data_IF_831989935831
#
_entry.id   IF_831989935831
#
_cell.length_a   1.000
_cell.length_b   1.000
_cell.length_c   1.000
_cell.angle_alpha   90.00
_cell.angle_beta   90.00
_cell.angle_gamma   90.00
#
_symmetry.space_group_name_H-M   'P 1'
#
loop_
_entity.id
_entity.type
_entity.pdbx_description
1 polymer ?
#
# COMPACT_ATOMS: atom_id res chain seq x y z
N UNK A 1 31.05 -5.84 -2.90
CA UNK A 1 30.11 -6.49 -3.67
C UNK A 1 29.92 -5.57 -5.03
N UNK A 2 29.92 -5.43 -6.01
CA UNK A 2 30.16 -4.17 -6.83
C UNK A 2 28.78 -4.19 -7.53
N UNK A 3 27.92 -4.85 -7.52
CA UNK A 3 26.77 -4.52 -8.05
C UNK A 3 26.94 -5.00 -9.75
N UNK A 4 27.96 -5.44 -10.11
CA UNK A 4 27.86 -6.27 -11.37
C UNK A 4 27.51 -7.82 -11.63
N UNK A 5 27.14 -8.20 -12.56
CA UNK A 5 27.02 -9.76 -12.86
C UNK A 5 28.00 -10.69 -13.20
N UNK A 6 27.95 -12.06 -13.55
CA UNK A 6 28.78 -12.30 -13.81
C UNK A 6 29.61 -12.04 -15.12
N UNK A 7 29.11 -11.51 -16.03
CA UNK A 7 29.28 -10.80 -17.69
C UNK A 7 29.85 -9.64 -17.12
N UNK A 8 29.75 -8.57 -16.15
CA UNK A 8 29.94 -7.66 -16.02
C UNK A 8 28.80 -6.15 -16.21
N UNK A 9 27.79 -7.25 -16.31
CA UNK A 9 26.38 -5.86 -16.41
C UNK A 9 25.93 -5.31 -14.98
N UNK A 10 25.85 -4.15 -15.20
CA UNK A 10 24.95 -3.82 -13.50
C UNK A 10 23.55 -4.43 -13.92
N UNK A 11 23.50 -4.97 -11.93
CA UNK A 11 22.28 -5.48 -11.90
C UNK A 11 21.53 -4.48 -11.57
N UNK A 12 20.20 -4.29 -11.90
CA UNK A 12 19.28 -3.62 -11.70
C UNK A 12 19.07 -3.66 -9.83
N UNK A 13 19.35 -3.00 -9.26
CA UNK A 13 18.96 -2.59 -7.21
C UNK A 13 18.14 -1.83 -7.31
N UNK A 14 17.86 -1.95 -6.00
CA UNK A 14 16.79 -0.76 -5.48
C UNK A 14 16.75 0.33 -5.89
N UNK A 15 16.10 0.58 -6.72
CA UNK A 15 15.84 1.84 -7.06
C UNK A 15 16.07 2.33 -8.50
N UNK A 16 16.40 1.03 -9.35
CA UNK A 16 16.66 0.86 -10.80
C UNK A 16 15.26 1.46 -11.93
N UNK A 17 15.12 1.79 -12.55
CA UNK A 17 13.55 2.28 -13.71
C UNK A 17 13.69 1.52 -15.09
N UNK A 18 14.96 0.74 -15.21
CA UNK A 18 15.10 0.21 -16.53
C UNK A 18 15.64 -1.15 -16.19
N UNK A 19 14.62 -2.56 -16.84
CA UNK A 19 15.31 -3.37 -15.99
C UNK A 19 15.54 -4.56 -17.15
N UNK A 20 16.42 -5.46 -17.32
CA UNK A 20 16.47 -5.87 -18.62
C UNK A 20 14.95 -7.46 -18.45
N UNK A 21 15.03 -7.28 -19.81
CA UNK A 21 13.94 -8.39 -20.41
C UNK A 21 14.58 -10.10 -19.78
N UNK A 22 14.17 -9.88 -18.47
CA UNK A 22 14.70 -11.33 -18.02
C UNK A 22 15.04 -11.29 -16.59
N UNK A 23 15.29 -10.55 -15.59
CA UNK A 23 15.32 -9.86 -14.31
C UNK A 23 13.88 -10.27 -13.97
N UNK A 24 12.78 -11.93 -13.46
CA UNK A 24 12.00 -11.48 -12.35
C UNK A 24 12.14 -10.41 -11.46
N UNK A 25 12.00 -8.95 -11.50
CA UNK A 25 11.68 -8.65 -10.30
C UNK A 25 10.59 -9.16 -9.19
N UNK A 26 11.08 -9.69 -8.41
CA UNK A 26 9.92 -9.82 -7.55
C UNK A 26 9.21 -8.49 -6.91
N UNK A 27 9.89 -6.99 -6.86
CA UNK A 27 9.91 -6.12 -6.21
C UNK A 27 10.24 -4.77 -6.73
N UNK A 28 10.02 -4.96 -8.27
CA UNK A 28 8.77 -3.51 -8.21
C UNK A 28 7.42 -3.00 -7.46
N UNK A 29 7.44 -3.49 -6.51
CA UNK A 29 6.26 -2.94 -5.43
C UNK A 29 5.69 -1.56 -5.74
N UNK A 30 4.77 -1.21 -6.54
CA UNK A 30 4.47 0.18 -7.05
C UNK A 30 4.00 0.76 -6.01
N UNK A 31 4.99 2.04 -5.38
CA UNK A 31 4.61 3.04 -4.35
C UNK A 31 3.24 2.90 -4.06
N UNK A 32 3.22 2.26 -2.86
CA UNK A 32 2.26 2.09 -2.27
C UNK A 32 0.92 3.16 -2.15
N UNK A 33 -0.34 2.71 -2.90
CA UNK A 33 -1.17 3.78 -3.17
C UNK A 33 -1.88 4.49 -1.84
N UNK A 34 -2.18 5.68 -1.73
CA UNK A 34 -3.18 5.99 -0.82
C UNK A 34 -4.66 5.02 -0.42
N UNK A 35 -4.78 4.55 0.56
CA UNK A 35 -6.24 3.65 0.70
C UNK A 35 -5.48 2.23 0.30
N UNK A 36 -4.27 1.54 -0.02
CA UNK A 36 -4.20 0.26 -0.57
C UNK A 36 -3.41 -0.10 0.85
N UNK A 37 -3.80 -0.71 2.13
CA UNK A 37 -3.12 -0.64 3.76
C UNK A 37 -3.14 -2.30 3.41
N UNK A 38 -2.99 -3.09 2.40
CA UNK A 38 -2.61 -4.23 2.54
C UNK A 38 -1.49 -4.03 1.33
N UNK A 39 -1.46 -3.49 0.67
CA UNK A 39 0.07 -3.75 -0.12
C UNK A 39 -0.45 -4.54 -1.82
N UNK A 40 -1.55 -4.71 -2.02
CA UNK A 40 -1.63 -5.81 -3.11
C UNK A 40 -2.24 -4.74 -4.64
N UNK A 41 -2.29 -3.53 -4.51
CA UNK A 41 -1.60 -2.59 -5.64
C UNK A 41 -3.18 -2.20 -6.41
N UNK A 42 -3.97 -2.59 -5.73
CA UNK A 42 -5.93 -1.97 -5.66
C UNK A 42 -6.16 -1.14 -4.35
N UNK A 43 -7.15 -0.27 -4.49
CA UNK A 43 -7.75 0.11 -3.09
C UNK A 43 -9.30 -0.44 -3.40
N UNK A 44 -9.42 -1.00 -3.13
CA UNK A 44 -10.63 -1.98 -3.09
C UNK A 44 -11.86 -2.41 -1.72
N UNK A 45 -12.76 -3.17 -1.29
CA UNK A 45 -13.73 -3.19 -0.45
C UNK A 45 -12.71 -4.24 0.40
N UNK A 46 -11.78 -4.77 0.09
CA UNK A 46 -10.76 -5.71 1.19
C UNK A 46 -9.89 -4.81 1.90
N UNK A 47 -9.47 -3.69 1.10
CA UNK A 47 -8.65 -2.42 2.04
C UNK A 47 -9.41 -1.98 3.09
N UNK A 48 -10.70 -1.85 2.82
CA UNK A 48 -12.15 -0.83 3.64
C UNK A 48 -12.00 -2.18 4.78
N UNK A 49 -12.13 -3.84 4.50
CA UNK A 49 -12.41 -4.53 5.71
C UNK A 49 -11.59 -4.63 6.75
N UNK A 50 -10.22 -4.21 6.28
CA UNK A 50 -9.26 -4.69 7.17
C UNK A 50 -9.58 -3.66 8.07
N UNK A 51 -9.38 -2.15 7.76
CA UNK A 51 -9.50 -1.12 8.74
C UNK A 51 -10.82 -1.03 8.92
N UNK A 52 -12.00 -1.78 8.79
CA UNK A 52 -12.95 -1.81 9.84
C UNK A 52 -12.85 -3.07 10.55
N UNK A 53 -11.99 -3.92 10.41
CA UNK A 53 -11.72 -5.10 11.57
C UNK A 53 -10.59 -4.28 12.46
N UNK A 54 -9.70 -3.09 12.23
CA UNK A 54 -8.74 -2.52 12.91
C UNK A 54 -9.18 -1.77 14.15
N UNK A 55 -10.58 -1.10 13.37
CA UNK A 55 -11.33 -0.14 14.01
C UNK A 55 -12.09 -0.83 15.61
N UNK A 56 -12.41 -1.69 15.15
CA UNK A 56 -12.83 -2.60 16.33
C UNK A 56 -12.03 -4.25 17.21
N UNK A 57 -10.81 -3.78 16.84
CA UNK A 57 -9.80 -4.52 17.86
C UNK A 57 -9.76 -5.80 17.24
N UNK A 58 -10.50 -6.24 16.06
CA UNK A 58 -10.58 -7.66 15.67
C UNK A 58 -9.10 -7.75 14.90
N UNK A 59 -8.19 -6.77 14.54
CA UNK A 59 -6.87 -6.96 13.63
C UNK A 59 -5.86 -6.12 14.73
N UNK A 60 -4.40 -6.28 14.91
CA UNK A 60 -3.50 -5.98 14.96
C UNK A 60 -3.10 -4.71 14.15
N UNK A 61 -2.43 -3.40 14.69
CA UNK A 61 -2.13 -2.50 13.71
C UNK A 61 -0.55 -2.84 13.27
N UNK A 62 -0.25 -2.61 12.20
CA UNK A 62 1.28 -3.41 11.53
C UNK A 62 1.44 -4.94 11.73
N UNK A 63 0.33 -5.77 11.52
CA UNK A 63 0.26 -7.05 11.16
C UNK A 63 -0.20 -7.60 10.04
N UNK A 64 0.62 -8.42 8.72
CA UNK A 64 -0.48 -9.36 8.10
C UNK A 64 -1.98 -9.24 8.49
N UNK A 65 -3.10 -9.21 7.02
CA UNK A 65 -2.97 -8.34 6.20
C UNK A 65 -3.12 -6.91 6.48
N UNK A 66 -2.71 -5.93 7.47
CA UNK A 66 -2.45 -4.51 7.43
C UNK A 66 -1.13 -4.57 7.42
N UNK A 67 -0.27 -3.87 6.27
CA UNK A 67 1.32 -3.86 6.29
C UNK A 67 1.51 -2.68 6.26
N UNK A 68 0.00 -1.71 5.76
CA UNK A 68 0.56 -0.43 5.08
C UNK A 68 -0.12 0.51 5.81
N UNK A 69 0.23 0.61 7.38
CA UNK A 69 -0.77 1.81 8.11
C UNK A 69 -0.79 3.28 8.01
N UNK A 70 0.59 3.80 7.06
CA UNK A 70 1.22 5.04 6.52
C UNK A 70 -0.38 4.94 5.31
N UNK A 71 -0.71 4.69 4.83
CA UNK A 71 -1.68 4.71 3.50
C UNK A 71 -3.02 4.75 4.16
N UNK A 72 -3.18 4.50 5.38
CA UNK A 72 -4.68 4.30 5.82
C UNK A 72 -5.74 5.58 5.79
N UNK A 73 -5.04 6.92 6.24
CA UNK A 73 -5.86 8.16 6.80
C UNK A 73 -6.31 8.36 5.09
N UNK A 74 -7.05 7.66 4.27
CA UNK A 74 -7.24 8.87 3.36
C UNK A 74 -8.28 9.63 3.57
N UNK A 75 -9.13 10.02 4.85
CA UNK A 75 -9.51 11.80 5.04
C UNK A 75 -9.24 12.29 5.43
N UNK A 76 -7.84 11.99 5.66
CA UNK A 76 -7.06 13.44 6.18
C UNK A 76 -7.28 13.49 7.58
N UNK A 77 -7.64 13.37 8.24
CA UNK A 77 -8.25 13.63 9.68
C UNK A 77 -7.30 13.08 11.26
N UNK A 78 -6.37 12.35 10.48
CA UNK A 78 -5.26 11.60 11.40
C UNK A 78 -5.84 10.69 12.23
N UNK A 79 -6.59 9.77 11.78
CA UNK A 79 -7.24 8.66 12.27
C UNK A 79 -7.12 7.85 10.88
N UNK A 80 -7.42 6.22 11.77
CA UNK A 80 -7.80 5.51 10.59
C UNK A 80 -8.30 4.52 11.47
N UNK A 81 -9.46 4.74 10.78
CA UNK A 81 -10.71 4.04 11.58
C UNK A 81 -12.03 3.64 10.65
N UNK A 82 -13.26 4.01 10.94
CA UNK A 82 -14.22 3.38 10.13
C UNK A 82 -15.02 4.37 9.10
N UNK A 83 -14.21 5.77 9.30
CA UNK A 83 -14.59 6.48 8.02
C UNK A 83 -13.51 6.29 6.91
N UNK A 84 -12.14 6.04 6.93
CA UNK A 84 -11.08 5.56 5.95
C UNK A 84 -11.80 4.67 4.80
N UNK A 85 -12.22 3.44 5.86
CA UNK A 85 -12.81 2.24 5.25
C UNK A 85 -14.19 2.77 4.41
N UNK A 86 -14.87 3.28 5.05
CA UNK A 86 -16.15 3.92 3.92
C UNK A 86 -15.85 4.64 3.04
N UNK A 87 -15.10 5.54 2.74
CA UNK A 87 -14.06 6.16 1.49
C UNK A 87 -13.76 5.57 1.02
N UNK A 88 -13.32 4.20 1.03
CA UNK A 88 -12.37 3.59 0.32
C UNK A 88 -13.21 2.76 -0.33
N UNK A 89 -14.79 1.84 0.20
CA UNK A 89 -15.68 1.76 0.07
C UNK A 89 -16.73 1.79 -1.11
N UNK A 90 -16.98 3.44 -1.07
CA UNK A 90 -17.18 4.15 -1.92
C UNK A 90 -16.70 4.20 -3.18
N UNK A 91 -15.34 4.37 -3.17
CA UNK A 91 -14.65 4.74 -4.08
C UNK A 91 -14.91 3.17 -5.21
N UNK A 92 -14.57 2.17 -4.56
CA UNK A 92 -14.51 0.94 -5.44
C UNK A 92 -16.03 0.76 -6.19
N UNK A 93 -16.86 0.84 -5.57
CA UNK A 93 -18.34 1.03 -6.31
C UNK A 93 -18.45 2.14 -7.42
N UNK A 94 -17.14 3.01 -7.47
CA UNK A 94 -17.50 4.51 -8.11
C UNK A 94 -18.37 5.66 -7.53
N UNK A 95 -18.66 5.80 -6.43
CA UNK A 95 -19.35 6.54 -5.83
C UNK A 95 -18.59 8.06 -5.92
N UNK A 96 -17.37 7.87 -5.63
CA UNK A 96 -16.28 9.12 -5.24
C UNK A 96 -14.73 8.55 -6.32
N UNK A 97 -14.25 9.20 -6.31
CA UNK A 97 -12.93 9.08 -6.94
C UNK A 97 -11.85 8.34 -5.73
N UNK A 98 -10.98 7.50 -6.03
CA UNK A 98 -9.71 6.50 -5.67
C UNK A 98 -8.49 7.51 -5.59
N UNK A 99 -8.70 8.55 -6.13
CA UNK A 99 -7.45 9.27 -5.73
C UNK A 99 -7.35 10.21 -4.58
N UNK A 100 -7.05 9.69 -3.64
CA UNK A 100 -6.76 9.96 -1.92
C UNK A 100 -5.59 10.79 -1.62
N UNK A 101 -5.13 11.52 -0.83
CA UNK A 101 -4.23 12.28 -0.69
C UNK A 101 -3.83 11.78 0.91
N UNK A 102 -2.85 10.70 1.55
CA UNK A 102 -3.18 10.39 2.91
C UNK A 102 -2.51 11.41 3.89
N UNK A 103 -2.86 11.46 4.60
CA UNK A 103 -1.97 11.35 5.94
C UNK A 103 -1.23 10.42 6.47
N UNK A 104 0.05 10.43 6.99
CA UNK A 104 0.90 9.32 7.57
C UNK A 104 0.66 9.32 8.86
N UNK A 105 -0.22 7.89 8.95
CA UNK A 105 -0.66 7.78 10.24
C UNK A 105 0.21 6.32 10.78
N UNK A 106 0.65 6.70 12.25
CA UNK A 106 1.51 5.49 12.71
C UNK A 106 0.41 4.53 13.40
N UNK A 107 1.20 3.21 14.11
CA UNK A 107 0.28 2.42 15.27
C UNK A 107 0.83 3.30 16.12
N UNK A 108 0.00 3.04 17.22
CA UNK A 108 0.50 3.03 18.31
C UNK A 108 0.98 2.38 19.06
#
# INVERSE_FOLDING_TARGET
>A
MTGLDQRGFNRPGVGATNCSIGAYEFDAVPPVRCGDVNGDGAVDIGDALIVAQLDVDLRRCGAAPFSHPEVCDVNGDGACDIRDALRMAQCDVGLISCAFTCAPFICP
#
